data_IF_073577169831
#
_entry.id   IF_073577169831
#
_cell.length_a   1.000
_cell.length_b   1.000
_cell.length_c   1.000
_cell.angle_alpha   90.00
_cell.angle_beta   90.00
_cell.angle_gamma   90.00
#
_symmetry.space_group_name_H-M   'P 1'
#
loop_
_entity.id
_entity.type
_entity.pdbx_description
1 polymer ?
#
# COMPACT_ATOMS: atom_id res chain seq x y z
N UNK A 1 6.06 -19.27 6.93
CA UNK A 1 5.42 -18.28 5.95
C UNK A 1 6.45 -18.89 4.80
N UNK A 2 6.10 -19.61 3.48
CA UNK A 2 6.69 -19.59 2.18
C UNK A 2 6.42 -18.43 1.90
N UNK A 3 7.85 -17.41 1.43
CA UNK A 3 7.88 -16.38 0.52
C UNK A 3 8.16 -16.64 -0.46
N UNK A 4 7.23 -17.00 -1.36
CA UNK A 4 7.24 -16.97 -2.75
C UNK A 4 7.29 -15.82 -3.30
N UNK A 5 9.10 -15.78 -4.16
CA UNK A 5 9.62 -14.55 -4.28
C UNK A 5 8.32 -13.86 -5.55
N UNK A 6 8.20 -12.81 -5.62
CA UNK A 6 7.32 -11.97 -6.68
C UNK A 6 8.06 -12.15 -7.85
N UNK A 7 7.81 -12.26 -8.92
CA UNK A 7 8.32 -12.33 -10.06
C UNK A 7 8.74 -10.49 -10.41
N UNK A 8 9.41 -10.32 -11.72
CA UNK A 8 9.33 -9.01 -11.91
C UNK A 8 7.82 -8.46 -12.82
N UNK A 9 7.02 -8.91 -12.98
CA UNK A 9 5.90 -8.70 -13.19
C UNK A 9 4.75 -8.04 -12.21
N UNK A 10 4.81 -8.93 -11.45
CA UNK A 10 4.16 -8.34 -10.22
C UNK A 10 4.21 -7.42 -9.36
N UNK A 11 5.82 -7.36 -9.36
CA UNK A 11 6.43 -5.59 -9.17
C UNK A 11 6.45 -4.88 -9.80
N UNK A 12 5.77 -5.01 -11.85
CA UNK A 12 5.43 -3.83 -12.04
C UNK A 12 3.87 -3.63 -11.68
N UNK A 13 3.42 -4.41 -11.68
CA UNK A 13 1.95 -4.42 -11.12
C UNK A 13 1.49 -4.18 -10.34
N UNK A 14 1.94 -4.42 -9.19
CA UNK A 14 2.18 -3.43 -8.16
C UNK A 14 2.57 -1.77 -7.36
N UNK A 15 3.82 -1.82 -8.54
CA UNK A 15 4.00 -0.55 -8.89
C UNK A 15 2.96 0.28 -9.17
N UNK A 16 2.80 0.31 -10.69
CA UNK A 16 1.54 0.80 -11.63
C UNK A 16 0.36 0.91 -10.52
N UNK A 17 -0.38 0.36 -10.07
CA UNK A 17 -1.54 -0.28 -9.35
C UNK A 17 -1.13 1.23 -7.60
N UNK A 18 -0.25 1.09 -7.15
CA UNK A 18 0.11 1.79 -6.29
C UNK A 18 0.40 3.54 -6.52
N UNK A 19 0.75 3.56 -7.69
CA UNK A 19 1.15 4.72 -8.59
C UNK A 19 -0.36 5.78 -8.77
N UNK A 20 -1.10 4.78 -9.34
CA UNK A 20 -2.38 5.38 -9.78
C UNK A 20 -3.52 5.92 -8.51
N UNK A 21 -3.03 5.35 -7.34
CA UNK A 21 -3.38 5.40 -5.89
C UNK A 21 -2.84 6.35 -5.37
N UNK A 22 -1.56 6.89 -4.98
CA UNK A 22 -0.65 8.02 -4.40
C UNK A 22 -1.42 9.19 -4.31
N UNK A 23 -1.66 9.65 -5.41
CA UNK A 23 -2.08 11.09 -5.53
C UNK A 23 -3.58 11.22 -4.64
N UNK A 24 -4.16 10.22 -4.45
CA UNK A 24 -5.52 10.23 -4.21
C UNK A 24 -5.45 9.94 -2.53
N UNK A 25 -4.53 9.89 -1.85
CA UNK A 25 -4.60 9.20 -0.45
C UNK A 25 -4.57 10.92 0.29
N UNK A 26 -4.92 10.57 1.59
CA UNK A 26 -4.79 11.69 2.29
C UNK A 26 -3.19 12.01 2.94
N UNK A 27 -3.05 13.33 3.46
CA UNK A 27 -1.73 13.66 3.66
C UNK A 27 -1.07 12.36 4.46
N UNK A 28 -1.94 11.65 5.74
CA UNK A 28 -1.34 10.88 6.72
C UNK A 28 -1.72 9.65 6.52
N UNK A 29 -1.54 8.51 5.33
CA UNK A 29 -2.36 7.40 4.85
C UNK A 29 -1.93 6.25 6.17
N UNK A 30 -0.54 6.09 6.59
CA UNK A 30 -0.34 5.08 7.34
C UNK A 30 -0.80 5.32 8.94
N UNK A 31 -1.36 6.53 9.09
CA UNK A 31 -2.04 6.86 10.27
C UNK A 31 -4.07 6.60 10.51
N UNK A 32 -4.27 7.23 8.88
CA UNK A 32 -5.29 6.48 8.83
C UNK A 32 -5.27 4.75 8.21
N UNK A 33 -4.58 4.40 7.82
CA UNK A 33 -4.69 2.72 7.70
C UNK A 33 -5.00 2.37 8.64
N UNK A 34 -3.95 2.51 9.84
CA UNK A 34 -4.16 2.09 11.52
C UNK A 34 -4.92 2.25 12.07
N UNK A 35 -5.61 3.16 12.13
CA UNK A 35 -6.78 3.89 12.41
C UNK A 35 -7.98 2.61 12.06
N UNK A 36 -8.05 2.24 10.84
CA UNK A 36 -9.09 1.63 10.19
C UNK A 36 -8.81 0.04 11.00
N UNK A 37 -7.29 -0.26 10.44
CA UNK A 37 -6.77 -1.55 10.58
C UNK A 37 -5.94 -1.48 12.10
N UNK A 38 -6.14 -1.87 13.15
CA UNK A 38 -4.95 -1.50 14.03
C UNK A 38 -3.98 -2.83 13.70
N UNK A 39 -4.21 -4.35 13.25
CA UNK A 39 -3.82 -4.84 13.20
C UNK A 39 -2.36 -4.43 12.09
N UNK A 40 -2.67 -3.86 10.88
CA UNK A 40 -1.39 -3.06 9.83
C UNK A 40 -0.53 -1.98 10.59
N UNK A 41 0.81 -2.65 11.06
CA UNK A 41 2.06 -1.76 11.41
C UNK A 41 2.04 -0.66 10.62
N UNK A 42 2.12 0.85 10.71
CA UNK A 42 2.18 2.16 9.93
C UNK A 42 3.84 1.81 9.11
N UNK A 43 4.31 1.56 9.92
CA UNK A 43 5.86 1.45 9.02
C UNK A 43 5.65 0.21 8.41
N UNK A 44 5.05 -0.44 8.21
CA UNK A 44 4.67 -1.20 7.25
C UNK A 44 4.32 -1.06 6.11
N UNK A 45 3.11 0.23 6.05
CA UNK A 45 2.66 0.95 5.30
C UNK A 45 3.67 2.05 4.85
N UNK A 46 4.57 2.82 5.31
CA UNK A 46 5.24 3.86 5.10
C UNK A 46 6.55 3.15 4.30
N UNK A 47 7.03 1.40 4.75
CA UNK A 47 7.62 0.87 3.74
C UNK A 47 7.07 0.71 2.40
N UNK A 48 5.96 0.62 2.26
CA UNK A 48 5.42 0.17 0.92
C UNK A 48 5.39 1.39 0.00
N UNK A 49 4.77 2.48 0.93
CA UNK A 49 4.93 3.99 0.34
C UNK A 49 6.39 4.16 -0.26
N UNK A 50 7.12 4.05 0.11
CA UNK A 50 8.67 4.50 -0.01
C UNK A 50 9.36 3.49 -0.62
N UNK A 51 9.28 2.08 -0.48
CA UNK A 51 10.00 1.30 -1.50
C UNK A 51 9.34 0.19 -1.82
N UNK A 52 8.19 0.39 -2.60
CA UNK A 52 7.19 -0.69 -3.38
C UNK A 52 7.70 -1.65 -4.04
N UNK A 53 8.78 -1.64 -4.64
CA UNK A 53 9.93 -2.59 -5.57
C UNK A 53 10.72 -3.79 -4.54
N UNK A 54 10.49 -3.36 -3.48
CA UNK A 54 11.34 -4.47 -2.25
C UNK A 54 10.19 -4.80 -1.38
N UNK A 55 8.96 -3.62 -0.92
CA UNK A 55 8.32 -3.86 -0.08
C UNK A 55 6.88 -4.22 -0.77
N UNK A 56 6.73 -5.27 -1.05
CA UNK A 56 5.37 -5.83 -1.56
C UNK A 56 4.40 -6.19 -0.81
N UNK A 57 3.32 -6.30 -0.77
CA UNK A 57 2.02 -6.23 0.25
C UNK A 57 0.74 -5.73 -0.33
N UNK A 58 0.34 -7.25 -0.88
CA UNK A 58 -0.86 -6.46 -1.71
C UNK A 58 -2.51 -6.47 -0.39
N UNK A 59 -2.12 -7.00 0.76
CA UNK A 59 -3.06 -6.12 1.97
C UNK A 59 -2.62 -4.96 1.94
N UNK A 60 -1.76 -4.40 2.03
CA UNK A 60 -1.25 -2.96 2.53
C UNK A 60 -1.83 -2.44 1.16
N UNK A 61 -1.88 -2.76 -0.12
CA UNK A 61 -1.96 -2.32 -1.00
C UNK A 61 -3.69 -1.84 -1.60
N UNK A 62 -4.80 -2.85 -1.01
CA UNK A 62 -5.62 -3.28 -1.15
C UNK A 62 -6.58 -2.43 -0.19
N UNK A 63 -5.96 -1.71 1.14
CA UNK A 63 -6.32 -0.70 2.11
C UNK A 63 -6.02 0.49 1.69
N UNK A 64 -4.88 0.69 1.22
CA UNK A 64 -4.41 1.95 -0.18
C UNK A 64 -5.52 2.60 -0.67
N UNK A 65 -5.79 1.38 -1.83
CA UNK A 65 -6.67 1.77 -2.70
C UNK A 65 -8.24 1.89 -1.96
N UNK A 66 -8.43 1.47 -1.04
CA UNK A 66 -9.80 1.43 -0.13
C UNK A 66 -10.29 3.10 0.03
N UNK A 67 -8.61 2.77 0.76
CA UNK A 67 -8.91 4.74 1.34
C UNK A 67 -8.67 5.91 0.33
N UNK A 68 -8.00 5.38 -0.52
CA UNK A 68 -8.18 6.81 -1.96
C UNK A 68 -9.55 6.54 -2.18
N UNK A 69 -10.41 5.40 -2.61
CA UNK A 69 -11.39 5.63 -2.84
C UNK A 69 -12.86 6.37 -1.74
N UNK A 70 -12.55 6.38 -0.36
CA UNK A 70 -13.37 6.72 0.71
C UNK A 70 -12.78 7.97 0.44
N UNK A 71 -11.35 9.06 0.28
CA UNK A 71 -11.32 10.30 0.23
C UNK A 71 -11.83 11.01 -1.19
N UNK A 72 -12.62 11.73 -1.11
CA UNK A 72 -12.79 12.46 -2.82
C UNK A 72 -12.15 13.66 -2.49
N UNK A 73 -11.35 13.59 -3.63
CA UNK A 73 -10.20 14.52 -3.91
C UNK A 73 -10.93 16.04 -4.03
#
# INVERSE_FOLDING_TARGET
MNRTMKTPDEKAVFRYRLEQVRPLLPSVPAIRINTLHPEIDPELVRNVLRRPCRRYDEKILTELENLAKQTPA
#
